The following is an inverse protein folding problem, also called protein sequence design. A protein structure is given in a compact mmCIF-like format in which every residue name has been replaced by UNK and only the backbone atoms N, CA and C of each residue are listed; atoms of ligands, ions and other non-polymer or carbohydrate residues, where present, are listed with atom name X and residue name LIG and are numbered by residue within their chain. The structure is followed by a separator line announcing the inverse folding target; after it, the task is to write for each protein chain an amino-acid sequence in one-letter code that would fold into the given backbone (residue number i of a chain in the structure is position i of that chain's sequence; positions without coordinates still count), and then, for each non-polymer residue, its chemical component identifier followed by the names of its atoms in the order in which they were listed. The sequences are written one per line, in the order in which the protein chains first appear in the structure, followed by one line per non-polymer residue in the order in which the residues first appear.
data_IF_096334762085
#
_entry.id   IF_096334762085
#
_cell.length_a   1.000
_cell.length_b   1.000
_cell.length_c   1.000
_cell.angle_alpha   90.00
_cell.angle_beta   90.00
_cell.angle_gamma   90.00
#
_symmetry.space_group_name_H-M   'P 1'
#
loop_
_entity.id
_entity.type
_entity.pdbx_description
1 polymer ?
#
# COMPACT_ATOMS: atom_id res chain seq x y z
N UNK A 1 -57.79 42.49 -25.08
CA UNK A 1 -57.15 42.95 -23.96
C UNK A 1 -56.48 41.71 -23.01
N UNK A 2 -55.06 40.83 -23.35
CA UNK A 2 -55.20 39.90 -22.27
C UNK A 2 -53.53 40.46 -22.11
N UNK A 3 -53.13 40.12 -21.01
CA UNK A 3 -51.60 40.97 -21.04
C UNK A 3 -50.60 39.58 -21.36
N UNK A 4 -49.43 39.04 -21.41
CA UNK A 4 -48.40 37.98 -21.97
C UNK A 4 -48.03 38.24 -20.33
N UNK A 5 -47.64 36.94 -19.37
CA UNK A 5 -47.35 36.81 -18.09
C UNK A 5 -45.69 36.30 -18.75
N UNK A 6 -44.75 36.65 -18.61
CA UNK A 6 -43.23 36.29 -18.76
C UNK A 6 -43.18 34.98 -17.38
N UNK A 7 -42.79 34.13 -18.12
CA UNK A 7 -42.32 32.77 -17.43
C UNK A 7 -40.92 32.95 -17.69
N UNK A 8 -40.31 33.39 -16.14
CA UNK A 8 -38.79 33.08 -15.98
C UNK A 8 -38.15 31.74 -15.38
N UNK A 9 -37.55 31.44 -16.86
CA UNK A 9 -36.85 30.23 -16.42
C UNK A 9 -35.95 29.89 -15.52
N UNK A 10 -36.13 29.74 -14.40
CA UNK A 10 -34.74 29.44 -13.84
C UNK A 10 -34.26 27.77 -13.36
N UNK A 11 -32.90 28.74 -13.88
CA UNK A 11 -31.68 27.56 -14.51
C UNK A 11 -31.27 27.09 -13.06
N UNK A 12 -31.80 26.10 -12.51
CA UNK A 12 -30.96 25.22 -11.16
C UNK A 12 -29.75 24.70 -11.59
N UNK A 13 -28.76 25.20 -12.11
CA UNK A 13 -27.63 24.45 -11.66
C UNK A 13 -27.00 23.95 -10.18
N UNK A 14 -27.29 22.41 -10.46
CA UNK A 14 -26.86 21.33 -9.63
C UNK A 14 -25.40 21.48 -9.00
N UNK A 15 -25.10 22.08 -8.17
CA UNK A 15 -23.79 21.97 -7.63
C UNK A 15 -23.46 21.01 -7.55
N UNK A 16 -22.98 19.91 -7.85
CA UNK A 16 -23.05 18.11 -7.27
C UNK A 16 -21.30 18.93 -6.46
N UNK A 17 -21.78 18.85 -5.36
CA UNK A 17 -20.65 19.13 -4.38
C UNK A 17 -19.89 17.52 -3.80
N UNK A 18 -18.50 17.57 -4.47
CA UNK A 18 -18.21 16.57 -4.01
C UNK A 18 -18.41 16.01 -2.68
N UNK A 19 -18.96 14.77 -2.77
CA UNK A 19 -18.91 14.36 -1.29
C UNK A 19 -17.83 14.15 -0.49
N UNK A 20 -17.58 15.15 0.58
CA UNK A 20 -16.46 15.23 1.57
C UNK A 20 -17.19 13.48 2.75
N UNK A 21 -16.90 12.32 1.83
CA UNK A 21 -16.87 11.36 2.74
C UNK A 21 -16.74 11.97 4.09
N UNK A 22 -17.56 12.09 5.22
CA UNK A 22 -17.05 12.00 6.59
C UNK A 22 -16.83 10.39 6.79
N UNK A 23 -15.37 10.57 7.16
CA UNK A 23 -14.60 9.87 7.10
C UNK A 23 -14.87 9.82 8.89
N UNK A 24 -15.97 9.58 9.42
CA UNK A 24 -16.62 9.39 10.54
C UNK A 24 -15.44 8.90 11.74
N UNK A 25 -15.16 9.66 12.81
CA UNK A 25 -13.79 8.86 13.54
C UNK A 25 -13.79 7.20 13.41
N UNK A 26 -12.80 6.85 12.80
CA UNK A 26 -12.62 5.46 12.91
C UNK A 26 -11.70 5.07 13.75
N UNK A 27 -12.66 4.05 14.47
CA UNK A 27 -11.62 3.18 15.43
C UNK A 27 -10.37 2.66 15.27
N UNK A 28 -9.16 2.87 15.47
CA UNK A 28 -8.02 2.66 15.10
C UNK A 28 -7.13 1.80 16.63
N UNK A 29 -6.81 0.81 15.93
CA UNK A 29 -5.83 0.12 17.24
C UNK A 29 -4.66 -0.36 16.93
N UNK A 30 -4.14 -1.07 18.14
CA UNK A 30 -2.29 -1.56 17.46
C UNK A 30 -1.71 -1.30 18.86
N UNK A 31 -0.21 -1.71 18.23
CA UNK A 31 0.95 -1.14 18.74
C UNK A 31 1.36 -0.42 17.65
N UNK A 32 1.77 0.60 18.45
CA UNK A 32 2.34 2.20 17.53
C UNK A 32 3.27 2.60 18.26
N UNK A 33 4.20 1.50 19.38
CA UNK A 33 5.33 2.11 20.00
C UNK A 33 4.87 3.04 20.99
N UNK A 34 5.51 4.41 20.81
CA UNK A 34 5.62 6.03 22.05
C UNK A 34 4.50 6.51 21.77
N UNK A 35 3.99 6.31 19.96
CA UNK A 35 3.23 7.55 19.93
C UNK A 35 1.34 6.61 20.05
N UNK A 36 0.37 7.09 20.09
CA UNK A 36 -0.69 6.27 19.60
C UNK A 36 -1.30 6.16 18.19
N UNK A 37 -1.67 5.08 17.78
CA UNK A 37 -2.23 4.70 16.88
C UNK A 37 -3.04 5.60 15.55
N UNK A 38 -3.60 6.34 16.47
CA UNK A 38 -4.43 7.54 15.67
C UNK A 38 -3.35 8.54 15.53
N UNK A 39 -2.06 9.30 16.03
CA UNK A 39 -1.04 10.08 15.40
C UNK A 39 0.02 9.72 14.36
N UNK A 40 -0.27 8.31 14.36
CA UNK A 40 0.69 7.31 13.16
C UNK A 40 -0.61 7.68 12.27
N UNK A 41 -1.51 7.13 12.27
CA UNK A 41 -2.30 7.63 10.64
C UNK A 41 -2.64 8.88 10.83
N UNK A 42 -2.80 9.75 11.19
CA UNK A 42 -3.00 11.18 11.03
C UNK A 42 -1.56 11.68 10.08
N UNK A 43 -0.65 11.03 11.02
CA UNK A 43 0.55 11.13 9.79
C UNK A 43 0.81 11.01 8.23
N UNK A 44 0.14 9.54 8.64
CA UNK A 44 0.42 8.49 7.27
C UNK A 44 -0.83 9.50 6.55
N UNK A 45 -1.82 9.73 6.37
CA UNK A 45 -2.78 10.26 5.99
C UNK A 45 -2.63 11.64 5.22
N UNK A 46 -1.39 11.82 5.80
CA UNK A 46 -1.42 13.65 4.95
C UNK A 46 0.07 13.30 4.16
N UNK A 47 0.66 12.29 4.26
CA UNK A 47 1.87 11.81 3.34
C UNK A 47 1.69 11.13 2.22
N UNK A 48 1.07 10.07 2.64
CA UNK A 48 0.34 8.91 1.88
C UNK A 48 -1.40 8.87 1.58
N UNK A 49 -1.78 9.90 1.52
CA UNK A 49 -3.50 9.66 1.75
C UNK A 49 -4.53 8.85 0.53
N UNK A 50 -3.86 7.98 -0.36
CA UNK A 50 -4.03 7.44 -1.73
C UNK A 50 -4.19 6.13 -1.18
N UNK A 51 -2.40 5.64 -0.45
CA UNK A 51 -2.99 4.31 0.35
C UNK A 51 -3.70 4.10 1.60
N UNK A 52 -3.80 5.01 2.56
CA UNK A 52 -4.36 5.33 3.23
C UNK A 52 -6.12 5.13 3.22
N UNK A 53 -6.54 5.61 1.97
CA UNK A 53 -7.66 5.84 1.30
C UNK A 53 -8.17 4.34 1.28
N UNK A 54 -7.53 3.73 0.17
CA UNK A 54 -7.47 2.30 -0.10
C UNK A 54 -7.82 1.78 1.03
N UNK A 55 -6.86 1.71 2.02
CA UNK A 55 -6.82 0.92 3.45
C UNK A 55 -7.82 0.83 3.90
N UNK A 56 -8.51 2.48 4.06
CA UNK A 56 -10.01 2.18 4.70
C UNK A 56 -10.78 1.78 4.09
N UNK A 57 -11.05 2.11 2.65
CA UNK A 57 -12.01 1.30 1.83
C UNK A 57 -11.87 -0.56 2.17
N UNK A 58 -10.80 -1.09 2.18
CA UNK A 58 -10.57 -1.98 2.19
C UNK A 58 -11.08 -3.01 3.59
N UNK A 59 -10.34 -2.11 4.50
CA UNK A 59 -11.29 -2.01 5.76
C UNK A 59 -12.69 -2.01 6.56
N UNK A 60 -13.55 -2.08 5.82
CA UNK A 60 -14.92 -1.49 6.27
C UNK A 60 -15.61 -1.62 7.27
N UNK A 61 -16.40 -1.08 8.42
CA UNK A 61 -17.42 -0.83 9.38
C UNK A 61 -17.83 -2.42 9.51
N UNK A 62 -17.91 -3.04 10.49
CA UNK A 62 -17.84 -2.84 11.99
C UNK A 62 -16.18 -3.07 12.14
N UNK A 63 -15.13 -4.08 11.08
CA UNK A 63 -13.75 -4.17 11.04
C UNK A 63 -13.38 -3.06 12.20
N UNK A 64 -12.04 -2.91 12.21
CA UNK A 64 -11.76 -2.12 13.12
C UNK A 64 -9.76 -1.91 12.28
N UNK A 65 -9.44 -1.07 11.94
CA UNK A 65 -8.23 -0.72 10.75
C UNK A 65 -6.78 -0.45 12.53
N UNK A 66 -6.27 -1.87 12.34
CA UNK A 66 -4.97 -2.35 13.10
C UNK A 66 -3.77 -1.75 12.33
N UNK A 67 -2.70 -1.07 13.39
CA UNK A 67 -1.37 -0.65 12.70
C UNK A 67 -0.76 -1.00 14.00
N UNK A 68 0.40 -1.80 13.03
CA UNK A 68 1.86 -2.10 14.30
C UNK A 68 3.22 -1.27 13.38
N UNK A 69 3.56 -0.79 14.13
CA UNK A 69 4.96 0.00 14.04
C UNK A 69 6.33 -1.15 14.47
N UNK A 70 7.28 -1.20 13.38
CA UNK A 70 8.19 -1.96 13.59
C UNK A 70 9.29 -1.83 12.63
N UNK A 71 10.57 -2.62 12.81
CA UNK A 71 11.90 -2.63 11.85
C UNK A 71 11.25 -3.79 10.61
N UNK A 72 11.40 -3.72 9.43
CA UNK A 72 11.39 -4.36 8.52
C UNK A 72 12.17 -5.42 8.03
N UNK A 73 12.55 -5.78 7.33
CA UNK A 73 13.63 -6.63 6.92
C UNK A 73 14.73 -6.01 6.25
N UNK A 74 14.87 -5.18 6.02
CA UNK A 74 15.68 -3.58 5.47
C UNK A 74 16.25 -2.89 6.74
N UNK A 75 15.90 -3.23 7.78
CA UNK A 75 16.30 -2.26 8.85
C UNK A 75 15.18 -0.92 8.81
N UNK A 76 14.23 -1.04 8.03
CA UNK A 76 13.19 0.03 7.50
C UNK A 76 12.53 0.08 8.75
N UNK A 77 12.40 1.38 9.84
CA UNK A 77 10.93 1.52 10.01
C UNK A 77 9.99 1.69 9.47
N UNK A 78 9.10 0.69 9.90
CA UNK A 78 7.57 1.08 9.08
C UNK A 78 6.28 0.71 9.90
N UNK A 79 5.24 0.74 9.33
CA UNK A 79 3.93 0.41 9.50
C UNK A 79 3.26 -0.72 8.95
N UNK A 80 2.82 -1.45 9.19
CA UNK A 80 1.54 -2.72 8.79
C UNK A 80 0.44 -2.63 9.37
N UNK A 81 -0.56 -2.40 8.39
CA UNK A 81 -1.84 -2.75 8.40
C UNK A 81 -2.68 -3.70 8.38
N UNK A 82 -2.82 -3.49 9.16
CA UNK A 82 -4.74 -4.67 9.55
C UNK A 82 -5.62 -4.22 9.55
N UNK A 83 -6.57 -5.22 8.63
CA UNK A 83 -8.12 -4.91 8.95
C UNK A 83 -8.77 -6.26 9.81
N UNK A 84 -8.29 -6.13 11.41
CA UNK A 84 -9.05 -7.01 11.97
C UNK A 84 -10.51 -7.01 12.43
N UNK A 85 -11.21 -8.33 12.49
CA UNK A 85 -12.21 -8.44 12.66
C UNK A 85 -13.11 -7.89 14.34
N UNK A 86 -13.90 -7.69 14.34
CA UNK A 86 -14.38 -6.61 15.47
C UNK A 86 -14.73 -7.41 16.72
N UNK A 87 -14.84 -8.76 16.37
CA UNK A 87 -15.12 -9.86 17.91
C UNK A 87 -13.96 -10.77 17.44
N UNK A 88 -14.13 -11.76 18.63
CA UNK A 88 -12.96 -12.89 18.38
C UNK A 88 -13.81 -14.12 18.15
N UNK A 89 -13.23 -15.24 17.50
CA UNK A 89 -13.72 -16.45 17.49
C UNK A 89 -13.64 -17.43 17.86
N UNK A 90 -13.42 -18.51 19.44
CA UNK A 90 -12.68 -19.13 20.07
C UNK A 90 -11.54 -18.29 21.17
N UNK A 91 -11.76 -17.09 21.36
CA UNK A 91 -10.95 -16.54 22.17
C UNK A 91 -9.56 -15.75 21.16
N UNK A 92 -9.49 -16.16 19.88
CA UNK A 92 -8.62 -15.43 18.47
C UNK A 92 -9.92 -14.71 17.74
N UNK A 93 -9.03 -13.73 17.53
CA UNK A 93 -9.33 -12.64 16.50
C UNK A 93 -8.80 -12.64 15.25
N UNK A 94 -9.51 -12.70 14.19
CA UNK A 94 -8.69 -13.28 12.88
C UNK A 94 -8.67 -11.20 12.20
N UNK A 95 -7.71 -11.66 10.87
CA UNK A 95 -7.66 -10.18 10.59
C UNK A 95 -6.94 -10.65 8.74
N UNK A 96 -7.02 -9.37 8.41
CA UNK A 96 -6.34 -9.29 6.93
C UNK A 96 -5.01 -8.32 6.72
N UNK A 97 -4.04 -8.71 6.45
CA UNK A 97 -3.03 -7.70 5.53
C UNK A 97 -3.26 -6.58 4.78
N UNK A 98 -3.14 -5.44 5.25
CA UNK A 98 -3.80 -4.15 3.79
C UNK A 98 -2.48 -4.02 3.10
N UNK A 99 -1.45 -3.73 3.70
CA UNK A 99 0.22 -3.18 3.39
C UNK A 99 0.87 -2.28 4.52
N UNK A 100 2.07 -1.94 3.79
CA UNK A 100 3.24 -1.18 4.59
C UNK A 100 3.63 -0.04 4.18
N UNK A 101 3.98 0.78 4.90
CA UNK A 101 4.00 2.41 4.51
C UNK A 101 5.36 2.65 5.61
N UNK A 102 6.32 3.21 5.09
CA UNK A 102 7.26 3.89 5.66
C UNK A 102 6.92 5.06 7.06
N UNK A 103 7.49 4.62 8.25
CA UNK A 103 7.24 5.28 9.47
C UNK A 103 7.67 7.21 9.10
N UNK A 104 7.01 8.47 9.31
CA UNK A 104 7.09 9.11 8.92
C UNK A 104 8.22 9.82 9.71
N UNK A 105 9.42 10.13 8.90
CA UNK A 105 10.50 10.33 9.77
C UNK A 105 11.58 9.50 9.62
N UNK A 106 11.29 8.36 9.21
CA UNK A 106 12.30 7.48 9.04
C UNK A 106 13.16 7.36 7.79
N UNK A 107 13.93 6.95 7.14
CA UNK A 107 15.02 6.88 6.16
C UNK A 107 14.08 6.14 5.07
N UNK A 108 13.24 6.79 4.35
CA UNK A 108 12.51 5.85 3.34
C UNK A 108 13.66 5.38 2.39
N UNK A 109 14.96 5.39 2.11
CA UNK A 109 15.40 4.23 1.37
C UNK A 109 15.58 3.57 1.31
N UNK A 110 15.63 3.34 3.23
CA UNK A 110 15.82 1.88 3.40
C UNK A 110 14.32 0.93 3.44
N UNK A 111 13.65 1.78 3.51
CA UNK A 111 12.35 1.00 3.14
C UNK A 111 11.59 0.40 1.92
N UNK A 112 12.75 1.50 0.64
CA UNK A 112 12.20 0.51 -0.51
C UNK A 112 12.91 -0.77 -0.76
N UNK A 113 11.79 -1.46 -1.82
CA UNK A 113 12.60 -2.93 -2.42
C UNK A 113 13.58 -3.09 -3.33
N UNK A 114 14.89 -3.62 -2.25
CA UNK A 114 15.93 -3.46 -3.27
C UNK A 114 15.49 -4.18 -4.54
N UNK A 115 16.43 -3.41 -5.98
CA UNK A 115 16.70 -4.51 -7.21
C UNK A 115 17.51 -5.42 -6.81
N UNK A 116 17.38 -6.54 -7.48
CA UNK A 116 18.36 -7.88 -7.45
C UNK A 116 19.72 -7.32 -7.53
N UNK A 117 20.70 -7.47 -6.91
CA UNK A 117 21.95 -6.68 -7.01
C UNK A 117 22.81 -7.96 -8.03
N UNK A 118 22.46 -9.33 -8.21
CA UNK A 118 22.85 -9.67 -9.30
C UNK A 118 22.36 -9.73 -10.81
N UNK A 119 21.28 -9.42 -10.96
CA UNK A 119 20.88 -9.30 -12.24
C UNK A 119 22.16 -7.97 -13.10
N UNK A 120 22.29 -8.74 -14.81
CA UNK A 120 23.02 -7.56 -15.04
C UNK A 120 22.39 -6.28 -15.35
N UNK A 121 21.20 -5.84 -15.31
CA UNK A 121 20.57 -4.91 -15.94
C UNK A 121 20.11 -3.93 -14.68
N UNK A 122 20.57 -4.21 -13.77
CA UNK A 122 19.99 -3.22 -12.50
C UNK A 122 20.98 -2.26 -12.39
N UNK A 123 22.28 -2.41 -13.03
CA UNK A 123 22.99 -0.96 -13.17
C UNK A 123 22.42 0.25 -13.90
N UNK A 124 22.14 -0.46 -15.51
CA UNK A 124 21.23 -0.07 -16.50
C UNK A 124 19.65 0.94 -16.39
N UNK A 125 19.25 0.24 -15.31
CA UNK A 125 17.75 0.43 -14.66
C UNK A 125 17.68 1.25 -13.91
N UNK A 126 18.67 1.18 -12.56
CA UNK A 126 19.11 2.67 -11.47
C UNK A 126 19.40 4.31 -12.30
N UNK A 127 19.90 3.65 -13.49
CA UNK A 127 20.80 4.89 -14.15
C UNK A 127 19.75 5.48 -15.09
N UNK A 128 19.20 4.69 -16.07
CA UNK A 128 18.35 5.17 -17.39
C UNK A 128 16.97 5.55 -17.05
N UNK A 129 16.50 4.78 -16.18
CA UNK A 129 14.55 4.79 -15.78
C UNK A 129 14.79 5.18 -14.08
N UNK A 130 15.55 5.68 -13.38
CA UNK A 130 16.15 5.87 -12.09
C UNK A 130 14.30 6.40 -11.10
N UNK A 131 13.89 7.17 -11.69
CA UNK A 131 12.67 7.54 -11.56
C UNK A 131 10.93 6.65 -11.61
N UNK A 132 11.00 5.94 -12.41
CA UNK A 132 10.23 4.37 -12.87
C UNK A 132 10.66 3.39 -11.68
N UNK A 133 11.93 3.59 -11.70
CA UNK A 133 12.60 2.46 -10.68
C UNK A 133 12.30 2.68 -9.14
N UNK A 134 12.63 4.04 -8.52
CA UNK A 134 11.99 4.26 -7.26
C UNK A 134 10.67 4.15 -7.25
N UNK A 135 9.73 4.85 -8.26
CA UNK A 135 7.98 4.25 -8.07
C UNK A 135 8.08 3.09 -7.81
N UNK A 136 8.47 1.61 -8.92
CA UNK A 136 8.17 0.26 -8.69
C UNK A 136 8.53 -0.27 -6.82
N UNK A 137 9.91 0.30 -6.60
CA UNK A 137 10.56 0.06 -5.68
C UNK A 137 9.68 0.48 -4.23
N UNK A 138 9.09 1.67 -4.29
CA UNK A 138 7.98 1.74 -3.44
C UNK A 138 6.26 1.00 -3.32
N UNK A 139 6.13 0.88 -4.34
CA UNK A 139 5.26 0.01 -4.58
C UNK A 139 5.11 -1.52 -4.28
N UNK A 140 6.24 -1.94 -4.63
CA UNK A 140 6.95 -3.48 -4.33
C UNK A 140 6.54 -3.33 -2.72
N UNK A 141 7.53 -2.32 -1.88
CA UNK A 141 7.45 -2.15 -0.87
C UNK A 141 6.40 -2.01 0.09
N UNK A 142 5.55 -1.20 -0.58
CA UNK A 142 4.05 -1.45 0.20
C UNK A 142 3.11 -2.15 0.23
N UNK A 143 3.64 -3.65 -0.40
CA UNK A 143 3.27 -4.84 -0.46
C UNK A 143 4.02 -6.02 0.02
N UNK A 144 5.24 -5.22 0.71
CA UNK A 144 6.16 -6.12 1.56
C UNK A 144 6.96 -7.15 0.27
N UNK A 145 7.08 -6.96 -0.71
CA UNK A 145 7.28 -7.71 -1.65
C UNK A 145 8.90 -7.65 -2.11
N UNK A 146 9.26 -7.89 -3.23
CA UNK A 146 10.87 -8.83 -3.65
C UNK A 146 10.45 -8.60 -4.95
N UNK A 147 11.75 -8.18 -5.69
CA UNK A 147 11.96 -7.76 -6.86
C UNK A 147 12.49 -8.95 -7.73
N UNK A 148 11.63 -10.03 -8.85
CA UNK A 148 12.49 -10.55 -9.83
C UNK A 148 12.63 -9.49 -11.17
N UNK A 149 13.56 -10.15 -11.68
CA UNK A 149 13.98 -9.53 -13.04
C UNK A 149 14.09 -10.61 -14.28
N UNK A 150 12.88 -9.93 -14.61
CA UNK A 150 12.53 -11.16 -15.72
C UNK A 150 12.69 -10.42 -17.13
N UNK A 151 13.29 -11.27 -17.85
CA UNK A 151 14.30 -11.11 -19.08
C UNK A 151 13.15 -11.49 -20.62
N UNK A 152 12.99 -10.52 -21.67
CA UNK A 152 12.57 -11.02 -22.78
C UNK A 152 13.52 -10.61 -23.59
N UNK A 153 14.37 -11.40 -24.35
CA UNK A 153 15.57 -11.36 -25.46
C UNK A 153 14.75 -11.46 -26.44
N UNK A 154 13.33 -11.87 -26.96
CA UNK A 154 13.20 -11.06 -28.40
C UNK A 154 12.23 -9.85 -28.23
N UNK A 155 11.78 -9.15 -27.47
CA UNK A 155 11.57 -7.73 -27.18
C UNK A 155 12.45 -7.20 -27.16
N UNK A 156 14.10 -7.31 -26.44
CA UNK A 156 15.15 -6.63 -25.67
C UNK A 156 14.38 -5.59 -24.84
N UNK A 157 13.55 -6.31 -23.29
CA UNK A 157 13.04 -5.90 -22.12
C UNK A 157 13.66 -6.44 -21.00
N UNK A 158 13.18 -5.66 -20.01
CA UNK A 158 13.12 -6.53 -19.05
C UNK A 158 12.31 -5.98 -18.32
N UNK A 159 11.54 -7.09 -17.57
CA UNK A 159 10.04 -6.58 -16.38
C UNK A 159 10.54 -6.72 -15.06
N UNK A 160 10.03 -5.96 -14.58
CA UNK A 160 10.37 -5.99 -12.99
C UNK A 160 8.90 -6.27 -12.13
N UNK A 161 9.13 -7.77 -11.90
CA UNK A 161 8.28 -8.27 -11.21
C UNK A 161 8.30 -8.32 -9.30
N UNK A 162 7.51 -7.31 -8.71
CA UNK A 162 7.36 -7.26 -7.59
C UNK A 162 6.43 -9.20 -7.27
N UNK A 163 7.64 -9.73 -6.26
CA UNK A 163 6.64 -11.04 -5.78
C UNK A 163 6.28 -10.56 -4.13
N UNK A 164 5.48 -11.14 -4.02
CA UNK A 164 4.56 -11.21 -2.35
C UNK A 164 3.72 -11.87 -2.15
N UNK A 165 2.88 -12.23 -0.78
CA UNK A 165 1.85 -13.13 -0.11
C UNK A 165 0.83 -12.02 -0.38
N UNK A 166 -0.47 -12.39 -0.86
CA UNK A 166 -1.78 -11.87 -1.19
C UNK A 166 -2.77 -13.07 0.01
N UNK A 167 -3.56 -12.24 0.41
CA UNK A 167 -4.62 -12.53 1.24
C UNK A 167 -3.91 -13.49 2.76
N UNK A 168 -2.95 -12.98 3.56
CA UNK A 168 -2.39 -13.55 4.58
C UNK A 168 -3.21 -13.20 5.47
N UNK A 169 -3.52 -13.89 6.39
CA UNK A 169 -4.68 -14.11 7.38
C UNK A 169 -3.92 -14.27 8.52
N UNK A 170 -3.60 -13.02 9.11
CA UNK A 170 -3.07 -13.10 10.67
C UNK A 170 -4.19 -13.03 11.56
N UNK A 171 -2.96 -13.19 13.22
CA UNK A 171 -4.43 -13.83 14.11
C UNK A 171 -4.08 -12.94 15.80
N UNK A 172 -4.84 -12.34 16.14
CA UNK A 172 -4.69 -11.81 17.56
C UNK A 172 -5.32 -12.42 18.54
N UNK A 173 -4.23 -13.12 19.56
CA UNK A 173 -5.20 -14.29 20.31
C UNK A 173 -5.06 -13.19 21.71
N UNK A 174 -4.21 -12.30 21.90
CA UNK A 174 -4.04 -11.76 23.22
C UNK A 174 -5.38 -10.25 23.22
N UNK A 175 -5.50 -10.04 22.02
CA UNK A 175 -6.57 -8.53 22.25
C UNK A 175 -6.00 -7.24 21.83
N UNK A 176 -4.88 -7.41 21.37
CA UNK A 176 -3.92 -6.03 21.59
C UNK A 176 -4.11 -5.53 19.90
N UNK A 177 -4.45 -6.05 19.12
CA UNK A 177 -4.38 -5.65 17.49
C UNK A 177 -3.23 -6.07 17.01
N UNK A 178 -2.25 -6.77 17.58
CA UNK A 178 -1.23 -6.86 17.31
C UNK A 178 -1.00 -8.85 16.26
N UNK A 179 -0.29 -8.75 15.27
CA UNK A 179 -0.53 -10.13 14.94
C UNK A 179 0.63 -11.14 15.70
N UNK A 180 -0.30 -11.82 16.26
CA UNK A 180 0.57 -13.20 17.32
C UNK A 180 1.42 -14.16 16.30
N UNK A 181 0.69 -14.01 15.02
CA UNK A 181 0.75 -15.47 14.29
C UNK A 181 -0.34 -15.36 13.06
N UNK A 182 -0.11 -16.32 12.66
CA UNK A 182 -1.42 -16.53 10.85
C UNK A 182 -1.61 -18.03 10.87
N UNK A 183 -2.71 -17.20 10.65
CA UNK A 183 -3.81 -18.98 9.70
C UNK A 183 -3.52 -19.26 8.72
N UNK A 184 -3.16 -18.63 7.73
CA UNK A 184 -2.36 -18.85 6.29
C UNK A 184 -1.57 -17.49 6.02
N UNK A 185 -0.70 -18.17 5.96
CA UNK A 185 0.38 -17.57 4.43
C UNK A 185 -0.59 -16.69 2.98
N UNK A 186 -1.55 -16.97 2.69
CA UNK A 186 -2.38 -16.85 1.72
C UNK A 186 -1.38 -17.17 0.30
N UNK A 187 -1.68 -16.81 -0.38
CA UNK A 187 -0.95 -17.35 -2.23
C UNK A 187 0.09 -16.07 -2.32
N UNK A 188 0.79 -16.82 -3.26
CA UNK A 188 1.64 -16.09 -3.81
C UNK A 188 1.60 -15.39 -5.04
N UNK A 189 1.84 -14.06 -5.37
CA UNK A 189 1.15 -12.77 -6.10
C UNK A 189 2.40 -12.08 -6.81
N UNK A 190 2.75 -12.06 -8.11
CA UNK A 190 2.97 -11.67 -8.81
C UNK A 190 2.78 -10.23 -10.21
N UNK A 191 3.40 -9.45 -9.92
CA UNK A 191 3.03 -8.06 -10.53
C UNK A 191 3.94 -7.62 -11.42
N UNK A 192 3.66 -7.30 -12.20
CA UNK A 192 4.51 -6.25 -13.23
C UNK A 192 4.40 -4.97 -12.74
N UNK A 193 5.95 -4.43 -12.42
CA UNK A 193 5.45 -2.72 -12.15
C UNK A 193 6.38 -1.82 -12.81
N UNK A 194 6.68 -2.91 -14.31
CA UNK A 194 7.20 -1.57 -15.40
C UNK A 194 8.23 -2.68 -16.07
N UNK A 195 8.20 -2.40 -17.51
CA UNK A 195 9.00 -3.16 -18.64
C UNK A 195 9.76 -2.00 -18.96
N UNK A 196 11.18 -1.92 -19.57
CA UNK A 196 11.99 -1.69 -19.48
C UNK A 196 12.90 -1.78 -20.80
N UNK A 197 13.15 -1.37 -21.79
CA UNK A 197 13.76 -1.58 -22.74
C UNK A 197 15.23 -1.51 -22.50
N UNK A 198 16.18 -2.87 -22.70
CA UNK A 198 17.33 -2.49 -22.36
C UNK A 198 18.09 -2.57 -23.88
N UNK A 199 19.88 -2.16 -23.49
CA UNK A 199 20.79 -2.71 -24.53
C UNK A 199 21.20 -4.01 -24.83
N UNK A 200 20.99 -4.37 -25.97
CA UNK A 200 21.86 -5.07 -26.51
C UNK A 200 23.19 -5.16 -26.19
N UNK A 201 23.59 -5.22 -24.73
CA UNK A 201 25.16 -5.19 -24.56
C UNK A 201 25.32 -5.75 -22.81
N UNK A 202 24.92 -6.84 -22.74
CA UNK A 202 25.59 -7.47 -21.90
C UNK A 202 26.17 -9.04 -22.44
N UNK A 203 26.63 -9.07 -23.40
CA UNK A 203 27.13 -10.39 -23.83
C UNK A 203 28.62 -10.63 -23.28
N UNK A 204 28.45 -11.69 -21.84
CA UNK A 204 29.53 -12.33 -20.57
C UNK A 204 30.50 -13.22 -22.13
N UNK A 205 31.55 -12.04 -21.62
CA UNK A 205 32.61 -12.72 -22.02
C UNK A 205 33.14 -13.56 -20.95
#
# INVERSE_FOLDING_TARGET
MLKPTLAALILLLSTVSPATADLGKRIVRGDCGRRSCKAVLKDLRSRYPDYIREFEKQCDRPRILGLQVGVGNSNAQQVWFYCWDAKKEQGTRYGSYLGTLPLLGSDEAKFLSPLPSDSPYTAELKSRYLAAIKKAQFECATKSGNFIILTSESDNTVQLQCYFQGGVQPLDENGDFKSDGEASRGASVDEILGTFPVSESMEIK
#
